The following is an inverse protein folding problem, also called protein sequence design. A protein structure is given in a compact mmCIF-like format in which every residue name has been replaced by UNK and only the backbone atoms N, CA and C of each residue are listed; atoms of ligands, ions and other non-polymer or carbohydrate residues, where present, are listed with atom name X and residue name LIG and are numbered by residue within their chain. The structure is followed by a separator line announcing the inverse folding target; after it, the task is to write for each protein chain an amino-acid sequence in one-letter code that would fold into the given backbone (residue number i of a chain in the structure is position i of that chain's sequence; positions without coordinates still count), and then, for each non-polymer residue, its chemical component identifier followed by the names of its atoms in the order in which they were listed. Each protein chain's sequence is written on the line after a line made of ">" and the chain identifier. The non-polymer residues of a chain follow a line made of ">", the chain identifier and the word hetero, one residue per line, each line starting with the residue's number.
data_IF_349137974137
#
_entry.id   IF_349137974137
#
_cell.length_a   1.000
_cell.length_b   1.000
_cell.length_c   1.000
_cell.angle_alpha   90.00
_cell.angle_beta   90.00
_cell.angle_gamma   90.00
#
_symmetry.space_group_name_H-M   'P 1'
#
loop_
_entity.id
_entity.type
_entity.pdbx_description
1 polymer ?
#
# COMPACT_ATOMS: atom_id res chain seq x y z
N UNK A 1 -7.80 -5.35 39.66
CA UNK A 1 -8.13 -4.14 38.01
C UNK A 1 -7.70 -3.95 36.97
N UNK A 2 -6.53 -4.31 37.08
CA UNK A 2 -5.63 -4.59 35.63
C UNK A 2 -5.95 -5.35 34.39
N UNK A 3 -6.49 -6.85 35.42
CA UNK A 3 -6.95 -7.49 34.58
C UNK A 3 -8.42 -7.55 33.22
N UNK A 4 -9.28 -6.59 34.40
CA UNK A 4 -10.64 -6.14 33.28
C UNK A 4 -9.79 -5.33 32.40
N UNK A 5 -9.42 -4.24 32.68
CA UNK A 5 -8.60 -2.88 31.45
C UNK A 5 -8.14 -3.95 30.70
N UNK A 6 -6.92 -4.55 30.60
CA UNK A 6 -6.42 -5.71 29.41
C UNK A 6 -7.40 -6.35 28.78
N UNK A 7 -8.74 -7.04 29.55
CA UNK A 7 -9.93 -7.70 28.18
C UNK A 7 -10.42 -6.58 27.37
N UNK A 8 -11.08 -5.62 28.44
CA UNK A 8 -11.83 -4.71 27.61
C UNK A 8 -11.20 -4.14 26.65
N UNK A 9 -9.56 -3.58 27.07
CA UNK A 9 -8.48 -2.98 26.21
C UNK A 9 -8.40 -4.16 24.40
N UNK A 10 -8.01 -5.71 25.01
CA UNK A 10 -7.92 -6.47 23.59
C UNK A 10 -8.80 -6.67 23.56
N UNK A 11 -10.55 -6.67 23.50
CA UNK A 11 -11.80 -6.76 23.36
C UNK A 11 -12.04 -5.56 22.04
N UNK A 12 -11.72 -4.34 22.43
CA UNK A 12 -12.29 -3.62 21.75
C UNK A 12 -10.76 -3.08 20.56
N UNK A 13 -9.56 -3.75 20.77
CA UNK A 13 -8.80 -3.95 19.90
C UNK A 13 -9.31 -5.42 18.90
N UNK A 14 -9.25 -5.91 19.40
CA UNK A 14 -10.16 -7.41 18.23
C UNK A 14 -11.15 -6.89 17.67
N UNK A 15 -12.15 -5.81 18.30
CA UNK A 15 -13.14 -5.78 17.31
C UNK A 15 -12.62 -4.86 16.78
N UNK A 16 -12.52 -3.77 16.98
CA UNK A 16 -11.49 -2.88 15.50
C UNK A 16 -11.15 -3.36 14.75
N UNK A 17 -9.92 -4.05 14.69
CA UNK A 17 -9.55 -5.45 13.75
C UNK A 17 -10.46 -6.04 13.01
N UNK A 18 -11.40 -6.27 13.48
CA UNK A 18 -12.54 -7.25 12.29
C UNK A 18 -13.46 -5.91 11.43
N UNK A 19 -13.75 -5.27 11.80
CA UNK A 19 -14.09 -4.10 11.55
C UNK A 19 -13.47 -3.91 10.12
N UNK A 20 -11.97 -3.20 10.49
CA UNK A 20 -11.07 -3.40 9.74
C UNK A 20 -10.78 -4.30 8.73
N UNK A 21 -11.01 -5.44 8.99
CA UNK A 21 -10.28 -6.66 7.93
C UNK A 21 -12.04 -6.69 7.28
N UNK A 22 -13.26 -7.09 8.08
CA UNK A 22 -14.72 -7.54 7.33
C UNK A 22 -14.76 -5.85 6.46
N UNK A 23 -14.22 -4.35 6.27
CA UNK A 23 -14.65 -3.35 5.07
C UNK A 23 -13.70 -3.89 4.10
N UNK A 24 -11.82 -3.95 4.51
CA UNK A 24 -11.23 -4.80 3.31
C UNK A 24 -11.52 -5.83 2.79
N UNK A 25 -12.17 -6.57 3.56
CA UNK A 25 -12.87 -7.91 2.36
C UNK A 25 -14.17 -7.58 1.52
N UNK A 26 -14.68 -6.67 2.35
CA UNK A 26 -15.85 -5.99 1.27
C UNK A 26 -15.12 -5.14 0.09
N UNK A 27 -14.54 -4.41 0.41
CA UNK A 27 -13.39 -3.50 -0.44
C UNK A 27 -12.97 -4.72 -1.89
N UNK A 28 -12.34 -5.74 -1.30
CA UNK A 28 -11.80 -6.27 -2.44
C UNK A 28 -12.64 -7.00 -2.69
N UNK A 29 -14.28 -7.26 -2.25
CA UNK A 29 -15.04 -8.32 -2.89
C UNK A 29 -15.85 -7.37 -3.74
N UNK A 30 -15.66 -6.04 -3.75
CA UNK A 30 -16.87 -5.37 -4.65
C UNK A 30 -15.91 -4.34 -5.97
N UNK A 31 -14.33 -4.74 -5.81
CA UNK A 31 -13.33 -4.82 -6.94
C UNK A 31 -13.77 -5.53 -8.21
N UNK A 32 -13.84 -5.02 -9.15
CA UNK A 32 -14.09 -5.76 -10.45
C UNK A 32 -12.59 -6.87 -10.79
N UNK A 33 -12.89 -7.88 -11.06
CA UNK A 33 -12.02 -8.85 -11.09
C UNK A 33 -11.08 -8.09 -12.03
N UNK A 34 -10.77 -7.40 -12.92
CA UNK A 34 -9.67 -6.93 -14.42
C UNK A 34 -9.24 -5.73 -13.11
N UNK A 35 -9.68 -4.83 -12.76
CA UNK A 35 -9.01 -4.10 -11.84
C UNK A 35 -8.48 -4.14 -10.63
N UNK A 36 -8.82 -5.37 -10.35
CA UNK A 36 -7.55 -6.27 -9.44
C UNK A 36 -6.26 -7.38 -10.21
N UNK A 37 -6.81 -7.61 -11.24
CA UNK A 37 -5.72 -8.06 -12.08
C UNK A 37 -4.91 -7.16 -12.66
N UNK A 38 -5.14 -6.23 -12.93
CA UNK A 38 -4.20 -4.94 -13.21
C UNK A 38 -3.64 -4.37 -12.18
N UNK A 39 -3.68 -4.10 -10.58
CA UNK A 39 -3.59 -3.44 -9.70
C UNK A 39 -2.20 -4.56 -9.76
N UNK A 40 -2.57 -5.66 -9.10
CA UNK A 40 -1.45 -6.99 -8.93
C UNK A 40 -0.87 -6.77 -9.76
N UNK A 41 -0.88 -6.84 -11.20
CA UNK A 41 0.28 -7.03 -12.76
C UNK A 41 1.07 -5.44 -12.72
N UNK A 42 0.35 -4.44 -11.92
CA UNK A 42 1.12 -3.63 -12.26
C UNK A 42 2.08 -3.13 -10.79
N UNK A 43 1.73 -3.84 -9.60
CA UNK A 43 2.72 -3.62 -8.48
C UNK A 43 3.89 -5.10 -8.29
N UNK A 44 3.43 -5.71 -9.33
CA UNK A 44 4.40 -6.79 -9.40
C UNK A 44 5.71 -6.45 -9.93
N UNK A 45 5.40 -5.76 -11.20
CA UNK A 45 6.29 -4.97 -12.07
C UNK A 45 6.95 -3.88 -11.47
N UNK A 46 6.17 -3.01 -10.47
CA UNK A 46 6.50 -1.87 -10.00
C UNK A 46 7.49 -2.46 -9.28
N UNK A 47 7.26 -3.54 -8.04
CA UNK A 47 8.65 -4.08 -7.52
C UNK A 47 10.27 -4.68 -7.86
N UNK A 48 10.14 -4.74 -9.37
CA UNK A 48 11.30 -5.13 -9.92
C UNK A 48 11.69 -3.39 -10.27
N UNK A 49 11.55 -2.51 -9.80
CA UNK A 49 11.67 -1.20 -10.40
C UNK A 49 11.27 -0.95 -11.79
N UNK A 50 10.20 -1.61 -12.57
CA UNK A 50 10.00 -1.28 -13.83
C UNK A 50 8.75 -0.47 -13.47
N UNK A 51 8.69 0.58 -14.37
CA UNK A 51 7.24 1.36 -14.54
C UNK A 51 6.82 1.37 -16.42
N UNK A 52 5.40 -0.05 -16.12
CA UNK A 52 4.95 -0.73 -17.26
C UNK A 52 4.22 0.21 -18.15
N UNK A 53 4.01 -0.09 -19.22
CA UNK A 53 3.12 0.94 -19.89
C UNK A 53 2.04 0.43 -20.46
N UNK A 54 0.71 1.00 -20.48
CA UNK A 54 -0.57 0.86 -20.55
C UNK A 54 -0.60 -0.80 -21.54
N UNK A 55 0.19 -0.64 -23.20
CA UNK A 55 0.13 -1.36 -23.84
C UNK A 55 0.97 -2.77 -23.36
N UNK A 56 1.96 -2.85 -22.21
CA UNK A 56 2.19 -3.87 -21.10
C UNK A 56 1.66 -4.70 -20.69
N UNK A 57 0.87 -3.91 -19.72
CA UNK A 57 -0.39 -4.57 -18.76
C UNK A 57 -1.58 -5.05 -19.65
N UNK A 58 -1.64 -4.17 -20.85
CA UNK A 58 -2.78 -4.89 -21.61
C UNK A 58 -2.13 -6.44 -22.07
N UNK A 59 -1.27 -6.83 -22.98
CA UNK A 59 -0.47 -7.77 -23.32
C UNK A 59 -0.58 -8.81 -22.04
N UNK A 60 0.14 -8.58 -20.88
CA UNK A 60 0.21 -9.67 -19.34
C UNK A 60 -1.17 -9.99 -19.55
N UNK A 61 -2.51 -9.39 -19.02
CA UNK A 61 -3.89 -9.38 -18.71
C UNK A 61 -4.61 -9.53 -20.26
N UNK A 62 -4.06 -10.28 -21.26
CA UNK A 62 -4.88 -10.42 -22.31
C UNK A 62 -6.26 -10.05 -22.75
N UNK A 63 -5.93 -8.58 -22.64
CA UNK A 63 -7.42 -7.52 -22.52
C UNK A 63 -6.91 -6.52 -24.06
N UNK A 64 -7.87 -6.25 -24.23
CA UNK A 64 -8.19 -5.16 -25.13
C UNK A 64 -7.02 -4.11 -24.70
N UNK A 65 -6.40 -2.86 -25.69
CA UNK A 65 -5.91 -1.90 -24.72
C UNK A 65 -6.45 -0.73 -24.53
N UNK A 66 -7.79 -0.74 -25.29
CA UNK A 66 -9.14 0.40 -24.90
C UNK A 66 -9.68 -0.22 -23.59
N UNK A 67 -9.89 -1.60 -23.33
CA UNK A 67 -10.36 -1.70 -21.77
C UNK A 67 -9.34 -2.06 -21.09
N UNK A 68 -8.13 -1.69 -20.75
CA UNK A 68 -7.27 -1.58 -19.99
C UNK A 68 -7.11 -0.11 -19.74
N UNK A 69 -7.05 0.99 -20.55
CA UNK A 69 -7.23 1.89 -20.39
C UNK A 69 -8.14 2.76 -19.95
N UNK A 70 -9.40 1.90 -20.10
CA UNK A 70 -10.67 2.20 -19.12
C UNK A 70 -10.89 2.13 -18.07
N UNK A 71 -10.10 0.92 -17.86
CA UNK A 71 -10.00 0.52 -16.31
C UNK A 71 -8.98 1.34 -15.16
N UNK A 72 -7.36 1.66 -16.06
CA UNK A 72 -6.92 2.85 -15.79
C UNK A 72 -7.40 3.85 -15.26
N UNK A 73 -8.11 4.43 -15.91
CA UNK A 73 -8.98 5.56 -16.09
C UNK A 73 -10.11 5.78 -14.44
N UNK A 74 -10.46 4.54 -14.12
CA UNK A 74 -11.54 4.52 -13.22
C UNK A 74 -10.21 4.85 -11.90
N UNK A 75 -9.03 3.91 -12.38
CA UNK A 75 -8.30 3.33 -11.40
C UNK A 75 -7.88 4.97 -10.84
N UNK A 76 -7.47 5.75 -11.69
CA UNK A 76 -6.47 7.29 -11.80
C UNK A 76 -7.60 7.45 -10.77
N UNK A 77 -9.03 8.02 -10.52
CA UNK A 77 -10.42 8.83 -10.50
C UNK A 77 -10.06 8.87 -9.07
N UNK A 78 -9.87 7.42 -8.20
CA UNK A 78 -9.81 7.03 -6.98
C UNK A 78 -8.90 7.58 -6.20
N UNK A 79 -7.52 7.33 -7.46
CA UNK A 79 -5.98 6.98 -6.70
C UNK A 79 -5.57 5.87 -6.57
N UNK A 80 -6.24 5.14 -6.76
CA UNK A 80 -5.52 3.22 -6.75
C UNK A 80 -4.52 3.01 -7.40
N UNK A 81 -3.86 3.83 -8.76
CA UNK A 81 -2.55 4.15 -9.60
C UNK A 81 -2.42 5.30 -9.86
N UNK A 82 -1.17 5.64 -9.63
CA UNK A 82 -0.29 6.97 -10.54
C UNK A 82 -0.01 6.50 -12.03
N UNK A 83 0.10 7.70 -13.18
CA UNK A 83 0.74 7.18 -13.90
C UNK A 83 1.51 8.27 -14.56
N UNK A 84 2.60 8.44 -15.30
CA UNK A 84 3.55 9.51 -15.62
C UNK A 84 3.69 9.18 -17.31
N UNK A 85 2.87 9.97 -18.14
CA UNK A 85 2.48 9.94 -19.68
C UNK A 85 2.06 8.54 -19.95
N UNK A 86 2.60 7.42 -19.80
CA UNK A 86 1.59 6.11 -20.83
C UNK A 86 2.24 5.35 -19.51
N UNK A 87 3.71 5.02 -18.43
CA UNK A 87 3.93 4.29 -17.68
C UNK A 87 2.95 4.37 -16.26
N UNK A 88 2.88 3.52 -15.61
CA UNK A 88 2.48 3.26 -14.31
C UNK A 88 3.01 3.30 -13.34
N UNK A 89 3.93 4.01 -12.15
CA UNK A 89 4.93 4.62 -11.68
C UNK A 89 4.23 4.20 -10.31
N UNK A 90 2.80 4.19 -10.02
CA UNK A 90 2.42 3.41 -8.53
C UNK A 90 1.15 2.80 -8.70
N UNK A 91 0.82 1.65 -7.85
CA UNK A 91 -0.05 1.07 -7.62
C UNK A 91 0.09 0.56 -6.22
N UNK A 92 -0.66 -0.10 -5.81
CA UNK A 92 -1.18 -0.95 -4.31
C UNK A 92 -0.65 -0.31 -3.59
N UNK A 93 -0.18 0.96 -3.04
CA UNK A 93 0.76 1.43 -2.18
C UNK A 93 1.69 1.61 -2.60
N UNK A 94 2.10 0.97 -3.04
CA UNK A 94 3.86 1.12 -4.01
C UNK A 94 4.01 1.74 -5.46
N UNK A 95 5.55 2.52 -5.16
CA UNK A 95 5.74 3.80 -6.33
C UNK A 95 7.25 3.69 -6.35
N UNK A 96 7.29 3.70 -7.61
CA UNK A 96 8.87 4.14 -8.21
C UNK A 96 9.15 5.64 -7.77
N UNK A 97 8.01 6.74 -7.85
CA UNK A 97 8.75 7.80 -7.62
C UNK A 97 8.42 8.38 -6.29
N UNK A 98 9.23 9.26 -5.41
CA UNK A 98 9.92 9.64 -4.65
C UNK A 98 8.25 10.00 -3.61
N UNK A 99 8.55 9.74 -2.52
CA UNK A 99 7.79 10.18 -1.30
C UNK A 99 8.59 10.43 0.05
N UNK A 100 7.73 10.78 1.20
CA UNK A 100 8.35 10.47 2.11
C UNK A 100 8.76 9.15 2.52
N UNK A 101 8.43 8.33 2.22
CA UNK A 101 8.18 6.91 2.60
C UNK A 101 8.54 6.10 1.87
N UNK A 102 10.54 5.90 2.10
CA UNK A 102 11.13 5.47 1.34
C UNK A 102 10.91 3.70 1.62
N UNK A 103 11.41 2.42 1.04
CA UNK A 103 11.09 1.37 0.88
C UNK A 103 12.15 0.83 0.24
N UNK A 104 13.17 -0.39 1.12
CA UNK A 104 13.63 -1.44 0.36
C UNK A 104 13.52 -2.54 0.24
N UNK A 105 13.02 -3.33 -1.19
CA UNK A 105 12.84 -4.53 -0.70
C UNK A 105 13.22 -5.13 -1.97
N UNK A 106 13.91 -6.57 -1.63
CA UNK A 106 14.93 -7.36 -2.23
C UNK A 106 16.04 -6.53 -2.96
N UNK A 107 16.56 -5.58 -2.16
CA UNK A 107 17.68 -4.35 -2.87
C UNK A 107 17.18 -3.27 -3.87
N UNK A 108 16.03 -2.74 -4.00
CA UNK A 108 15.61 -2.22 -4.81
C UNK A 108 15.02 -1.28 -4.61
N UNK A 109 15.59 -0.34 -4.13
CA UNK A 109 14.90 1.44 -3.36
C UNK A 109 13.36 1.52 -4.10
N UNK A 110 12.43 1.52 -3.30
CA UNK A 110 11.24 2.06 -3.89
C UNK A 110 10.64 3.03 -3.33
N UNK A 111 9.45 3.27 -2.72
CA UNK A 111 8.51 4.49 -2.31
C UNK A 111 7.13 3.66 -1.93
N UNK A 112 5.97 4.02 -0.76
CA UNK A 112 5.29 3.72 -0.49
C UNK A 112 4.27 5.27 -0.36
N UNK A 113 2.42 4.76 -0.51
CA UNK A 113 2.21 6.12 -0.76
C UNK A 113 1.53 6.64 1.01
N UNK A 114 2.06 5.90 2.15
CA UNK A 114 1.65 5.83 3.60
C UNK A 114 2.59 5.39 4.31
N UNK A 115 2.30 5.44 5.57
CA UNK A 115 3.14 4.71 6.86
C UNK A 115 2.42 2.92 6.96
N UNK A 116 0.97 3.31 6.52
CA UNK A 116 0.44 1.56 6.51
C UNK A 116 1.30 1.08 5.52
N UNK A 117 1.61 1.29 4.57
CA UNK A 117 1.78 0.75 3.18
C UNK A 117 2.98 0.49 3.63
N UNK A 118 4.22 1.08 3.69
CA UNK A 118 5.32 0.97 4.61
C UNK A 118 5.65 -0.68 5.38
N UNK A 119 4.26 -0.72 6.10
CA UNK A 119 4.22 -2.02 7.58
C UNK A 119 3.67 -2.91 6.76
N UNK A 120 2.74 -2.79 5.75
CA UNK A 120 1.20 -3.53 5.22
C UNK A 120 2.24 -4.86 3.73
N UNK A 121 3.22 -3.97 3.62
CA UNK A 121 3.34 -4.76 1.64
C UNK A 121 4.86 -5.74 2.48
N UNK A 122 5.54 -5.53 2.91
CA UNK A 122 6.50 -6.27 3.33
C UNK A 122 6.06 -7.68 4.09
N UNK A 123 5.61 -7.23 5.08
CA UNK A 123 4.06 -8.35 5.94
C UNK A 123 3.76 -9.31 5.05
N UNK A 124 2.61 -8.61 3.99
CA UNK A 124 2.00 -9.43 3.33
C UNK A 124 2.83 -10.12 2.26
N UNK A 125 4.09 -9.59 1.87
CA UNK A 125 5.32 -10.39 1.30
C UNK A 125 5.42 -11.53 1.97
N UNK A 126 6.06 -11.52 3.07
CA UNK A 126 6.97 -12.28 3.72
C UNK A 126 8.10 -11.84 3.58
N UNK A 127 8.94 -10.61 3.33
CA UNK A 127 10.03 -10.44 2.64
C UNK A 127 10.69 -9.18 3.77
N UNK A 128 11.98 -9.00 3.77
CA UNK A 128 13.09 -8.61 4.51
C UNK A 128 12.90 -7.11 3.61
N UNK A 129 12.78 -6.07 4.45
CA UNK A 129 12.38 -4.33 4.23
C UNK A 129 13.36 -3.66 4.76
N UNK A 130 13.68 -2.57 4.56
CA UNK A 130 14.34 -1.41 5.10
C UNK A 130 13.62 -0.46 4.71
N UNK A 131 13.13 0.27 5.54
CA UNK A 131 12.52 1.71 5.60
C UNK A 131 12.47 2.60 6.36
N UNK A 132 12.76 4.12 5.42
CA UNK A 132 13.22 5.31 6.16
C UNK A 132 11.59 5.71 5.93
N UNK A 133 11.53 6.45 6.74
CA UNK A 133 10.18 7.33 6.43
C UNK A 133 10.31 8.63 7.52
N UNK A 134 9.21 9.58 7.49
CA UNK A 134 9.12 10.64 8.45
C UNK A 134 7.75 10.58 9.79
N UNK A 135 8.51 11.29 10.58
CA UNK A 135 7.10 11.03 11.56
C UNK A 135 6.55 12.40 11.15
N UNK A 136 4.78 12.18 11.76
CA UNK A 136 3.88 12.99 10.72
C UNK A 136 3.57 14.26 11.71
N UNK A 137 4.16 14.26 12.65
CA UNK A 137 4.46 15.39 13.25
C UNK A 137 5.79 16.45 13.49
N UNK A 138 6.61 15.52 13.68
CA UNK A 138 7.92 16.41 13.53
C UNK A 138 8.64 16.66 12.69
N UNK A 139 8.64 15.81 11.48
CA UNK A 139 9.54 15.71 10.45
C UNK A 139 10.52 15.20 10.91
N UNK A 140 10.64 14.72 11.66
CA UNK A 140 12.08 13.62 12.21
C UNK A 140 12.11 11.94 11.40
N UNK A 141 13.24 11.82 10.55
CA UNK A 141 13.77 10.38 10.24
C UNK A 141 13.23 9.44 10.79
N UNK A 142 12.35 8.73 11.09
CA UNK A 142 11.83 7.36 11.24
C UNK A 142 12.47 5.93 10.43
N UNK A 143 13.63 5.32 11.06
CA UNK A 143 14.23 3.70 10.46
C UNK A 143 13.33 2.51 10.96
N UNK A 144 13.01 1.90 9.40
CA UNK A 144 12.34 0.57 10.07
C UNK A 144 12.82 -0.61 9.56
N UNK A 145 13.17 -2.28 10.22
CA UNK A 145 13.35 -2.96 9.30
C UNK A 145 12.37 -4.22 9.80
N UNK A 146 12.31 -4.62 8.37
CA UNK A 146 11.52 -6.39 8.65
C UNK A 146 12.53 -7.36 8.24
N UNK A 147 12.26 -8.61 8.61
CA UNK A 147 13.03 -9.98 8.44
C UNK A 147 11.76 -10.84 8.29
N UNK A 148 11.98 -11.69 6.95
CA UNK A 148 11.27 -12.73 6.94
C UNK A 148 9.26 -11.74 6.55
N UNK A 149 9.10 -10.63 6.74
CA UNK A 149 7.68 -9.74 6.75
C UNK A 149 7.23 -9.74 8.08
N UNK A 150 8.17 -10.07 9.61
CA UNK A 150 7.92 -9.40 10.86
C UNK A 150 8.96 -8.05 10.73
N UNK A 151 8.54 -7.22 11.64
CA UNK A 151 8.68 -6.07 12.08
C UNK A 151 10.16 -6.45 13.65
N UNK A 152 11.42 -6.00 12.95
CA UNK A 152 12.32 -6.60 13.87
C UNK A 152 13.09 -5.40 14.75
N UNK A 153 12.97 -4.36 14.20
CA UNK A 153 13.77 -2.15 14.24
C UNK A 153 12.95 -1.98 14.05
N UNK A 154 12.56 -0.80 15.22
CA UNK A 154 11.42 0.33 14.86
C UNK A 154 11.83 1.27 16.14
N UNK A 155 11.51 2.61 16.32
CA UNK A 155 11.34 3.40 17.49
C UNK A 155 10.22 3.09 18.45
N UNK A 156 10.56 3.21 19.34
CA UNK A 156 8.98 1.98 20.44
C UNK A 156 9.09 3.72 21.52
N UNK A 157 8.11 4.45 21.38
CA UNK A 157 6.85 3.49 20.86
C UNK A 157 6.47 4.23 19.63
N UNK A 158 6.12 3.12 18.48
CA UNK A 158 5.96 4.16 17.07
C UNK A 158 4.27 3.77 17.56
N UNK A 159 3.70 5.04 16.63
CA UNK A 159 2.40 5.50 16.28
C UNK A 159 2.00 5.08 14.68
N UNK A 160 0.93 4.67 14.29
CA UNK A 160 0.43 4.97 13.55
C UNK A 160 -1.16 5.77 13.05
N UNK A 161 -1.60 7.18 12.59
CA UNK A 161 -2.72 7.30 12.18
C UNK A 161 -3.37 6.77 11.47
N UNK A 162 -4.67 6.36 11.50
CA UNK A 162 -5.39 5.77 10.68
C UNK A 162 -6.42 6.88 10.44
N UNK A 163 -6.97 7.51 8.85
CA UNK A 163 -8.29 8.06 8.72
C UNK A 163 -9.39 6.63 8.73
N UNK A 164 -10.62 6.79 9.06
CA UNK A 164 -11.26 6.23 8.59
C UNK A 164 -11.77 6.16 7.01
N UNK A 165 -11.95 4.78 6.58
CA UNK A 165 -11.83 4.63 4.81
C UNK A 165 -13.09 5.64 4.64
N UNK A 166 -12.71 6.84 3.65
CA UNK A 166 -13.92 7.63 3.85
C UNK A 166 -13.44 7.26 1.92
N UNK A 167 -14.21 6.70 1.07
CA UNK A 167 -14.46 6.51 0.02
C UNK A 167 -14.20 7.88 -1.24
N UNK A 168 -13.75 9.02 -0.12
CA UNK A 168 -13.63 10.44 -1.05
C UNK A 168 -12.57 10.93 -1.26
N UNK A 169 -11.36 10.23 -0.37
CA UNK A 169 -10.01 10.65 -0.49
C UNK A 169 -9.36 9.85 -1.88
N UNK A 170 -8.05 10.46 -2.42
CA UNK A 170 -7.91 9.92 -3.27
C UNK A 170 -6.93 8.38 -2.27
N UNK A 171 -6.48 7.38 -2.71
CA UNK A 171 -5.66 6.47 -2.37
C UNK A 171 -4.45 6.86 -1.82
N UNK A 172 -3.86 7.51 -3.15
CA UNK A 172 -2.49 8.00 -3.62
C UNK A 172 -2.74 9.16 -2.50
N UNK A 173 -1.50 9.72 -1.54
CA UNK A 173 -1.70 10.92 -0.51
C UNK A 173 -0.45 11.30 -0.30
N UNK A 174 -0.02 12.33 -0.45
CA UNK A 174 0.87 13.32 -0.01
C UNK A 174 1.99 13.27 -0.66
N UNK A 175 2.67 13.69 -1.55
CA UNK A 175 4.13 14.09 -2.18
C UNK A 175 4.26 15.64 -1.22
#
# INVERSE_FOLDING_TARGET
>A
MLWKAKQVLNRVILNEMNEIKTAWERYIAELPPDQNALNRAAFHLLRQGQAPSVSQLAEILDLPEAQCRSLIKVMLAIGSVTIDDDRITGAGGLSIVPTFHQITLADIQLYCWCALDTLGIPAALAEDADITSEDGQSGNKLRLRFEAGRLVDFPNPLRLQLAPPDQTRLLCGGT
#
